data_IF_933050920589
#
_entry.id   IF_933050920589
#
_cell.length_a   1.000
_cell.length_b   1.000
_cell.length_c   1.000
_cell.angle_alpha   90.00
_cell.angle_beta   90.00
_cell.angle_gamma   90.00
#
_symmetry.space_group_name_H-M   'P 1'
#
loop_
_entity.id
_entity.type
_entity.pdbx_description
1 polymer ?
#
# COMPACT_ATOMS: atom_id res chain seq x y z
N UNK A 1 -6.15 -22.31 -85.50
CA UNK A 1 -7.37 -21.96 -85.16
C UNK A 1 -7.40 -21.56 -84.10
N UNK A 2 -7.72 -19.97 -83.64
CA UNK A 2 -7.42 -19.46 -82.26
C UNK A 2 -8.81 -19.51 -81.82
N UNK A 3 -9.02 -19.85 -80.34
CA UNK A 3 -10.00 -19.65 -79.75
C UNK A 3 -10.00 -18.14 -79.29
N UNK A 4 -11.30 -17.73 -79.62
CA UNK A 4 -12.26 -16.60 -79.12
C UNK A 4 -11.98 -15.99 -77.20
N UNK A 5 -11.75 -14.84 -77.61
CA UNK A 5 -11.42 -13.82 -75.96
C UNK A 5 -13.25 -14.10 -75.65
N UNK A 6 -13.62 -14.34 -74.47
CA UNK A 6 -15.05 -14.12 -73.94
C UNK A 6 -14.46 -12.93 -73.24
N UNK A 7 -15.22 -11.80 -73.39
CA UNK A 7 -15.37 -10.61 -72.46
C UNK A 7 -16.12 -10.42 -71.42
N UNK A 8 -15.31 -10.62 -69.98
CA UNK A 8 -16.00 -10.79 -68.77
C UNK A 8 -16.82 -9.51 -68.68
N UNK A 9 -18.09 -9.59 -68.78
CA UNK A 9 -18.59 -8.54 -68.26
C UNK A 9 -19.12 -8.29 -66.64
N UNK A 10 -18.44 -7.30 -65.80
CA UNK A 10 -18.24 -6.80 -64.40
C UNK A 10 -19.41 -6.58 -64.42
N UNK A 11 -20.68 -7.28 -63.50
CA UNK A 11 -21.86 -6.70 -62.50
C UNK A 11 -21.68 -5.31 -61.92
N UNK A 12 -22.48 -4.67 -62.40
CA UNK A 12 -22.12 -3.33 -61.49
C UNK A 12 -23.09 -3.23 -60.18
N UNK A 13 -23.52 -4.72 -60.18
CA UNK A 13 -24.40 -4.14 -58.74
C UNK A 13 -23.66 -5.30 -57.75
N UNK A 14 -22.19 -5.59 -57.61
CA UNK A 14 -21.45 -6.54 -56.72
C UNK A 14 -20.67 -5.57 -55.74
N UNK A 15 -20.74 -3.83 -56.26
CA UNK A 15 -19.96 -2.88 -55.88
C UNK A 15 -20.50 -2.53 -54.11
N UNK A 16 -21.72 -2.65 -53.86
CA UNK A 16 -22.75 -2.49 -52.90
C UNK A 16 -22.45 -3.16 -51.62
N UNK A 17 -21.18 -4.36 -51.54
CA UNK A 17 -21.49 -5.29 -50.73
C UNK A 17 -19.71 -4.70 -50.00
N UNK A 18 -19.21 -3.80 -49.90
CA UNK A 18 -18.09 -3.09 -49.35
C UNK A 18 -18.85 -3.01 -47.69
N UNK A 19 -18.64 -3.55 -46.62
CA UNK A 19 -19.15 -2.69 -45.25
C UNK A 19 -18.46 -1.41 -45.48
N UNK A 20 -19.54 -0.47 -45.09
CA UNK A 20 -19.44 0.48 -45.08
C UNK A 20 -17.91 0.60 -43.72
N UNK A 21 -17.01 1.48 -43.87
CA UNK A 21 -15.99 1.50 -42.68
C UNK A 21 -16.56 2.24 -41.94
N UNK A 22 -17.53 1.46 -40.67
CA UNK A 22 -17.81 2.55 -39.21
C UNK A 22 -16.55 2.90 -38.76
N UNK A 23 -17.14 4.44 -38.42
CA UNK A 23 -16.22 4.99 -37.72
C UNK A 23 -16.09 4.49 -36.19
N UNK A 24 -15.30 3.55 -36.12
CA UNK A 24 -15.01 3.62 -34.73
C UNK A 24 -13.73 4.92 -34.50
N UNK A 25 -14.56 5.06 -33.43
CA UNK A 25 -13.59 6.42 -32.68
C UNK A 25 -12.89 5.90 -31.80
N UNK A 26 -11.66 6.32 -32.83
CA UNK A 26 -10.08 6.14 -32.16
C UNK A 26 -10.14 6.50 -30.50
N UNK A 27 -10.48 5.75 -29.83
CA UNK A 27 -10.58 5.81 -28.72
C UNK A 27 -8.82 6.60 -28.27
N UNK A 28 -9.03 7.91 -28.30
CA UNK A 28 -7.36 8.62 -28.56
C UNK A 28 -6.87 8.39 -27.56
N UNK A 29 -5.97 7.36 -28.06
CA UNK A 29 -4.72 7.37 -26.65
C UNK A 29 -3.95 8.02 -26.87
N UNK A 30 -3.70 9.38 -25.97
CA UNK A 30 -3.28 10.46 -25.84
C UNK A 30 -1.67 10.07 -26.06
N UNK A 31 -1.12 10.71 -26.68
CA UNK A 31 0.43 9.93 -26.72
C UNK A 31 0.91 10.78 -25.35
N UNK A 32 2.06 9.38 -24.69
CA UNK A 32 2.52 9.79 -23.17
C UNK A 32 3.04 11.42 -23.60
N UNK A 33 2.61 11.99 -22.52
CA UNK A 33 3.20 13.43 -22.44
C UNK A 33 4.81 13.16 -21.66
N UNK A 34 5.49 13.81 -22.60
CA UNK A 34 6.90 14.51 -22.55
C UNK A 34 7.40 13.78 -20.81
N UNK A 35 8.64 13.53 -21.12
CA UNK A 35 9.37 13.69 -20.27
C UNK A 35 9.97 13.10 -18.95
N UNK A 36 8.97 12.00 -18.29
CA UNK A 36 9.41 11.58 -17.00
C UNK A 36 9.43 10.39 -17.26
N UNK A 37 10.10 9.52 -16.19
CA UNK A 37 10.61 8.02 -16.51
C UNK A 37 8.83 7.41 -15.98
N UNK A 38 8.21 5.97 -16.62
CA UNK A 38 7.23 6.14 -16.62
C UNK A 38 6.84 5.78 -14.89
N UNK A 39 7.99 5.40 -14.32
CA UNK A 39 7.76 4.90 -13.19
C UNK A 39 7.36 6.20 -11.88
N UNK A 40 7.52 7.49 -12.53
CA UNK A 40 7.51 8.77 -11.50
C UNK A 40 6.42 9.16 -12.00
N UNK A 41 5.72 8.55 -12.66
CA UNK A 41 4.13 9.46 -12.86
C UNK A 41 3.15 9.26 -11.98
N UNK A 42 3.08 8.70 -11.08
CA UNK A 42 2.21 8.74 -10.08
C UNK A 42 2.87 9.60 -8.96
N UNK A 43 4.56 10.24 -9.00
CA UNK A 43 4.53 11.09 -7.77
C UNK A 43 3.96 12.16 -8.38
N UNK A 44 3.46 12.65 -9.52
CA UNK A 44 2.84 14.08 -9.97
C UNK A 44 1.62 14.23 -9.31
N UNK A 45 0.59 13.61 -8.99
CA UNK A 45 -0.22 13.66 -7.78
C UNK A 45 0.14 14.19 -7.22
N UNK A 46 -0.10 15.11 -6.21
CA UNK A 46 -0.08 15.55 -4.96
C UNK A 46 -0.66 15.10 -3.53
N UNK A 47 -1.77 14.51 -3.88
CA UNK A 47 -2.12 13.32 -2.69
C UNK A 47 -1.27 12.57 -2.44
N UNK A 48 -0.45 12.06 -3.72
CA UNK A 48 0.30 10.52 -4.03
C UNK A 48 1.83 10.61 -3.39
N UNK A 49 2.21 12.21 -3.87
CA UNK A 49 3.72 12.64 -3.47
C UNK A 49 3.61 12.88 -1.77
N UNK A 50 2.33 13.18 -1.13
CA UNK A 50 2.00 13.66 -0.04
C UNK A 50 2.32 12.13 1.07
N UNK A 51 1.81 11.60 0.71
CA UNK A 51 1.55 10.00 1.01
C UNK A 51 3.03 9.42 1.22
N UNK A 52 3.25 9.25 -0.41
CA UNK A 52 4.74 8.29 -0.20
C UNK A 52 6.03 9.22 0.31
N UNK A 53 6.09 10.55 0.34
CA UNK A 53 6.87 11.05 1.19
C UNK A 53 6.91 10.77 2.94
N UNK A 54 6.04 10.77 3.23
CA UNK A 54 5.32 10.33 4.88
C UNK A 54 5.76 8.68 5.03
N UNK A 55 5.37 7.72 4.22
CA UNK A 55 5.10 6.60 4.42
C UNK A 55 6.75 6.09 4.22
N UNK A 56 7.55 6.28 3.19
CA UNK A 56 8.43 6.12 3.37
C UNK A 56 9.90 6.21 4.84
N UNK A 57 9.47 7.44 4.62
CA UNK A 57 10.04 7.67 6.51
C UNK A 57 9.58 6.73 7.30
N UNK A 58 7.88 6.17 7.54
CA UNK A 58 7.51 5.36 8.38
C UNK A 58 8.07 3.98 8.41
N UNK A 59 8.23 3.29 7.01
CA UNK A 59 8.25 2.27 6.61
C UNK A 59 9.65 2.08 7.08
N UNK A 60 10.66 2.91 7.08
CA UNK A 60 12.18 2.83 7.32
C UNK A 60 11.76 2.60 9.26
N UNK A 61 11.28 3.56 10.03
CA UNK A 61 11.14 3.62 11.04
C UNK A 61 10.28 2.08 11.76
N UNK A 62 9.05 1.42 10.55
CA UNK A 62 9.00 -0.16 10.95
C UNK A 62 9.88 -1.10 10.67
N UNK A 63 10.29 -1.45 9.54
CA UNK A 63 11.76 -2.77 9.72
C UNK A 63 12.84 -1.69 10.81
N UNK A 64 13.23 -1.00 10.86
CA UNK A 64 14.12 -0.43 12.07
C UNK A 64 13.01 -1.27 13.41
N UNK A 65 12.32 -0.64 13.90
CA UNK A 65 11.56 -1.14 15.05
C UNK A 65 11.09 -2.59 15.20
N UNK A 66 10.63 -3.33 13.96
CA UNK A 66 10.70 -4.45 13.89
C UNK A 66 12.59 -5.36 14.24
N UNK A 67 13.46 -5.03 13.71
CA UNK A 67 15.08 -5.50 14.09
C UNK A 67 15.02 -5.36 15.76
N UNK A 68 14.50 -4.10 15.95
CA UNK A 68 15.04 -3.94 17.31
C UNK A 68 14.35 -4.32 18.23
N UNK A 69 12.82 -4.50 17.92
CA UNK A 69 11.88 -5.56 18.70
C UNK A 69 12.25 -7.29 19.10
N UNK A 70 12.81 -7.51 17.90
CA UNK A 70 13.37 -8.48 17.87
C UNK A 70 14.56 -9.15 18.90
N UNK A 71 15.43 -8.25 18.81
CA UNK A 71 17.00 -7.72 19.44
C UNK A 71 16.12 -7.92 21.21
N UNK A 72 15.40 -6.85 21.49
CA UNK A 72 15.13 -6.72 22.83
C UNK A 72 14.21 -8.16 23.03
N UNK A 73 13.50 -8.66 22.49
CA UNK A 73 12.74 -10.36 23.06
C UNK A 73 13.87 -11.21 23.20
N UNK A 74 14.98 -10.75 22.36
CA UNK A 74 16.13 -12.09 22.80
C UNK A 74 16.87 -11.46 23.60
N UNK A 75 17.25 -10.60 23.83
CA UNK A 75 18.12 -9.57 25.38
C UNK A 75 17.03 -10.04 26.89
N UNK A 76 15.71 -10.28 25.89
CA UNK A 76 15.17 -10.08 27.59
C UNK A 76 14.72 -11.76 28.03
N UNK A 77 14.82 -12.77 27.00
CA UNK A 77 14.54 -13.88 26.90
C UNK A 77 15.66 -15.08 26.94
N UNK A 78 16.46 -14.90 26.21
CA UNK A 78 17.90 -15.46 25.75
C UNK A 78 17.28 -16.50 24.40
N UNK A 79 16.26 -16.63 24.39
CA UNK A 79 15.72 -17.44 23.39
C UNK A 79 14.75 -17.19 22.03
N UNK A 80 15.18 -17.83 20.81
CA UNK A 80 15.01 -17.44 19.46
C UNK A 80 13.62 -17.96 19.27
N UNK A 81 13.21 -19.00 19.99
CA UNK A 81 11.52 -19.47 19.84
C UNK A 81 10.77 -18.20 20.44
N UNK A 82 11.21 -17.63 21.63
CA UNK A 82 10.18 -16.62 22.30
C UNK A 82 10.28 -15.63 20.92
N UNK A 83 11.44 -15.48 20.56
CA UNK A 83 11.37 -14.27 19.45
C UNK A 83 10.23 -14.87 18.12
N UNK A 84 10.51 -15.87 17.55
CA UNK A 84 9.45 -16.35 16.76
C UNK A 84 7.94 -16.43 17.05
N UNK A 85 7.83 -16.52 18.45
CA UNK A 85 6.55 -16.70 19.21
C UNK A 85 6.02 -15.24 18.87
N UNK A 86 7.01 -14.13 19.94
CA UNK A 86 6.25 -12.84 19.22
C UNK A 86 6.00 -12.09 17.78
N UNK A 87 6.77 -12.56 16.62
CA UNK A 87 6.82 -12.72 15.39
C UNK A 87 5.03 -13.21 14.99
N UNK A 88 5.12 -14.31 15.24
CA UNK A 88 3.79 -14.92 14.84
C UNK A 88 2.72 -14.49 15.33
N UNK A 89 2.62 -13.94 16.49
CA UNK A 89 1.64 -13.41 17.29
C UNK A 89 1.41 -11.75 16.96
N UNK A 90 2.02 -11.41 16.27
CA UNK A 90 2.17 -9.88 15.40
C UNK A 90 1.50 -10.31 14.16
N UNK A 91 1.22 -11.80 13.53
CA UNK A 91 1.02 -12.28 12.10
C UNK A 91 -0.25 -12.38 12.02
N UNK A 92 -0.53 -13.29 12.85
CA UNK A 92 -1.61 -14.40 13.44
C UNK A 92 -3.04 -13.55 13.01
N UNK A 93 -3.24 -12.37 13.81
CA UNK A 93 -4.49 -11.49 13.48
C UNK A 93 -4.08 -10.66 12.22
N UNK A 94 -3.38 -10.75 11.51
CA UNK A 94 -3.67 -10.23 9.99
C UNK A 94 -3.93 -11.18 9.21
N UNK A 95 -3.33 -12.24 9.72
CA UNK A 95 -4.13 -13.56 8.39
C UNK A 95 -5.74 -14.05 9.21
N UNK A 96 -6.42 -14.07 10.30
CA UNK A 96 -7.21 -13.86 11.03
C UNK A 96 -8.60 -13.16 10.58
N UNK A 97 -7.93 -11.52 10.55
CA UNK A 97 -8.71 -10.53 10.02
C UNK A 97 -8.63 -9.85 9.21
N UNK A 98 -7.88 -10.74 8.02
CA UNK A 98 -7.83 -10.20 6.60
C UNK A 98 -9.43 -9.64 5.57
N UNK A 99 -9.94 -10.83 6.35
CA UNK A 99 -11.55 -10.67 5.15
C UNK A 99 -12.75 -9.56 5.87
N UNK A 100 -12.28 -9.44 7.20
CA UNK A 100 -13.10 -8.24 7.84
C UNK A 100 -12.29 -6.92 7.77
N UNK A 101 -11.32 -6.92 7.42
CA UNK A 101 -10.47 -5.67 6.85
C UNK A 101 -10.72 -5.04 5.58
N UNK A 102 -10.58 -6.16 4.80
CA UNK A 102 -11.28 -5.72 3.64
C UNK A 102 -12.55 -5.69 3.34
N UNK A 103 -13.51 -6.19 3.82
CA UNK A 103 -14.75 -6.06 3.92
C UNK A 103 -15.04 -4.39 4.50
N UNK A 104 -14.58 -4.13 5.45
CA UNK A 104 -14.44 -2.56 6.15
C UNK A 104 -13.74 -1.54 4.90
N UNK A 105 -12.38 -2.15 4.43
CA UNK A 105 -12.06 -1.19 3.40
C UNK A 105 -12.75 -0.67 1.86
N UNK A 106 -13.83 -1.81 1.75
CA UNK A 106 -14.52 -1.86 0.76
C UNK A 106 -15.92 -0.88 0.93
N UNK A 107 -16.31 -1.04 2.66
CA UNK A 107 -17.16 -0.21 2.57
C UNK A 107 -17.59 1.06 3.05
N UNK A 108 -16.44 1.05 3.91
CA UNK A 108 -16.24 2.30 4.97
C UNK A 108 -15.09 3.22 3.82
N UNK A 109 -14.95 4.79 4.51
CA UNK A 109 -13.81 5.82 4.26
C UNK A 109 -12.19 5.02 4.36
N UNK A 110 -11.72 4.51 3.39
CA UNK A 110 -10.39 4.22 3.37
C UNK A 110 -9.35 5.66 4.22
N UNK A 111 -9.47 6.59 4.11
CA UNK A 111 -8.73 7.68 4.85
C UNK A 111 -8.90 7.50 5.93
N UNK A 112 -10.16 7.59 6.69
CA UNK A 112 -10.39 7.50 7.65
C UNK A 112 -10.14 6.59 8.57
N UNK A 113 -10.20 5.21 8.01
CA UNK A 113 -9.58 3.60 8.70
C UNK A 113 -7.92 4.10 8.62
N UNK A 114 -7.14 4.26 7.53
CA UNK A 114 -5.59 4.53 7.34
C UNK A 114 -5.36 5.48 8.80
N UNK A 115 -6.14 6.59 8.56
CA UNK A 115 -6.00 7.96 10.07
C UNK A 115 -6.24 7.34 11.22
N UNK A 116 -6.76 6.58 11.41
CA UNK A 116 -6.85 5.39 12.80
C UNK A 116 -6.03 4.49 13.09
N UNK A 117 -6.02 3.72 12.31
CA UNK A 117 -5.07 3.05 12.54
C UNK A 117 -3.45 3.22 12.12
N UNK A 118 -3.08 4.26 11.70
CA UNK A 118 -1.67 5.07 11.70
C UNK A 118 -1.43 5.59 13.16
N UNK A 119 -2.17 6.03 13.62
CA UNK A 119 -2.45 6.76 14.81
C UNK A 119 -2.54 5.56 16.11
N UNK A 120 -3.35 4.50 15.73
CA UNK A 120 -2.99 2.98 16.75
C UNK A 120 -1.51 3.00 16.93
N UNK A 121 -1.14 2.45 15.68
CA UNK A 121 0.25 1.98 15.38
C UNK A 121 1.25 3.00 16.05
N UNK A 122 1.02 4.26 15.81
CA UNK A 122 1.58 5.49 16.47
C UNK A 122 1.62 5.01 18.34
N UNK A 123 1.08 4.70 18.90
CA UNK A 123 0.44 4.30 20.23
C UNK A 123 0.91 3.46 20.68
N UNK A 124 0.75 2.37 19.98
CA UNK A 124 1.63 1.45 20.59
C UNK A 124 3.36 1.06 20.26
N UNK A 125 3.30 1.84 19.30
CA UNK A 125 4.85 2.19 18.99
C UNK A 125 5.80 3.15 20.72
N UNK A 126 5.02 4.06 20.56
CA UNK A 126 5.19 5.04 21.90
C UNK A 126 5.05 4.32 22.93
N UNK A 127 3.91 3.57 22.98
CA UNK A 127 4.31 2.82 24.48
C UNK A 127 5.27 2.14 24.59
N UNK A 128 5.32 1.15 23.79
CA UNK A 128 6.76 -0.41 23.79
C UNK A 128 7.88 0.63 23.84
N UNK A 129 8.29 2.30 23.36
CA UNK A 129 8.89 3.25 23.66
C UNK A 129 9.55 3.71 25.14
N UNK A 130 8.19 3.98 25.41
CA UNK A 130 8.20 4.59 27.17
C UNK A 130 8.60 3.09 28.11
N UNK A 131 7.84 1.99 28.03
CA UNK A 131 8.20 0.58 28.72
C UNK A 131 9.66 0.56 28.18
N UNK A 132 9.97 0.60 27.20
CA UNK A 132 11.91 0.17 26.97
C UNK A 132 12.74 1.00 27.74
N UNK A 133 12.20 2.48 27.41
CA UNK A 133 13.62 3.34 28.01
C UNK A 133 13.14 3.61 29.43
N UNK A 134 11.94 3.69 29.97
CA UNK A 134 12.10 3.28 31.75
C UNK A 134 12.23 2.30 32.20
N UNK A 135 13.00 0.92 31.69
CA UNK A 135 13.07 0.01 31.84
C UNK A 135 12.23 -1.10 32.27
N UNK A 136 10.81 -0.74 32.28
CA UNK A 136 9.71 -1.63 32.64
C UNK A 136 9.32 -2.93 31.81
N UNK A 137 9.97 -2.81 30.65
CA UNK A 137 9.65 -3.82 29.58
C UNK A 137 10.00 -5.13 29.79
N UNK A 138 8.74 -5.99 29.58
CA UNK A 138 8.82 -7.17 29.72
C UNK A 138 7.95 -7.94 28.73
N UNK A 139 8.68 -9.33 28.74
CA UNK A 139 8.35 -10.32 27.33
C UNK A 139 6.62 -10.11 26.99
N UNK A 140 5.80 -10.09 28.28
CA UNK A 140 4.28 -9.89 27.73
C UNK A 140 3.82 -8.73 27.68
N UNK A 141 4.56 -7.82 27.97
CA UNK A 141 4.33 -6.13 26.74
C UNK A 141 4.44 -6.46 25.37
N UNK A 142 5.74 -7.29 25.25
CA UNK A 142 5.89 -6.82 23.73
C UNK A 142 4.92 -8.03 22.87
N UNK A 143 4.67 -9.25 23.49
CA UNK A 143 3.72 -10.09 23.05
C UNK A 143 2.39 -9.39 22.70
N UNK A 144 2.19 -8.45 23.89
CA UNK A 144 0.52 -7.50 23.91
C UNK A 144 0.58 -6.13 22.50
N UNK A 145 1.37 -6.30 22.62
CA UNK A 145 1.86 -4.71 21.53
C UNK A 145 1.82 -5.53 20.49
N UNK A 146 2.36 -6.24 20.13
CA UNK A 146 2.70 -7.34 19.02
C UNK A 146 1.27 -7.56 18.18
N UNK A 147 0.63 -8.55 19.51
CA UNK A 147 -0.60 -9.00 18.63
C UNK A 147 -1.62 -7.83 17.99
N UNK A 148 -1.87 -6.74 19.12
CA UNK A 148 -2.39 -5.40 18.70
C UNK A 148 -2.06 -4.82 16.96
N UNK A 149 -0.28 -4.84 17.19
CA UNK A 149 -0.38 -4.00 16.23
C UNK A 149 -0.52 -5.37 14.89
N UNK A 150 -0.58 -6.74 15.30
CA UNK A 150 -1.76 -7.46 13.96
C UNK A 150 -3.01 -7.00 14.01
N UNK A 151 -3.40 -6.61 14.80
CA UNK A 151 -4.92 -6.40 14.47
C UNK A 151 -4.83 -5.21 13.74
N UNK A 152 -4.48 -4.38 14.23
CA UNK A 152 -4.09 -3.01 13.97
C UNK A 152 -3.90 -3.13 11.85
N UNK A 153 -3.08 -3.85 11.84
CA UNK A 153 -2.49 -4.13 10.36
C UNK A 153 -3.57 -4.68 9.59
N UNK A 154 -4.63 -5.72 10.17
CA UNK A 154 -5.34 -6.55 9.62
C UNK A 154 -6.63 -5.70 8.96
N UNK A 155 -6.51 -4.46 9.32
CA UNK A 155 -7.61 -3.73 9.01
C UNK A 155 -6.24 -2.10 8.01
N UNK A 156 -5.15 -1.97 8.37
CA UNK A 156 -4.49 -0.80 7.86
C UNK A 156 -4.18 -1.28 6.25
N UNK A 157 -3.75 -2.75 6.31
CA UNK A 157 -3.12 -3.14 5.05
C UNK A 157 -4.08 -3.26 3.79
N UNK A 158 -5.43 -4.08 4.18
CA UNK A 158 -6.29 -3.59 2.52
C UNK A 158 -6.59 -2.03 2.69
N UNK A 159 -6.86 -1.29 4.03
CA UNK A 159 -7.50 -0.30 3.25
C UNK A 159 -6.34 0.59 2.63
N UNK A 160 -4.93 0.59 3.05
CA UNK A 160 -3.75 1.06 2.29
C UNK A 160 -3.78 0.86 0.75
N UNK A 161 -4.11 -0.38 0.44
CA UNK A 161 -3.93 -1.05 -1.11
C UNK A 161 -5.03 -0.30 -1.73
N UNK A 162 -6.21 -0.11 -1.05
CA UNK A 162 -7.65 -0.02 -1.96
C UNK A 162 -7.58 1.70 -2.20
N UNK A 163 -6.41 2.53 -0.76
CA UNK A 163 -6.66 3.65 -0.79
C UNK A 163 -5.62 4.21 -1.94
N UNK A 164 -4.57 3.35 -1.98
CA UNK A 164 -3.87 3.52 -3.33
C UNK A 164 -4.02 3.79 -4.95
N UNK A 165 -5.30 3.18 -5.04
CA UNK A 165 -5.98 3.03 -6.09
C UNK A 165 -6.71 4.46 -6.32
N UNK A 166 -7.45 4.80 -5.04
CA UNK A 166 -8.05 6.32 -5.06
C UNK A 166 -7.44 7.22 -5.26
N UNK A 167 -5.77 7.30 -4.67
CA UNK A 167 -4.79 8.46 -5.04
C UNK A 167 -4.41 9.04 -6.53
N UNK A 168 -4.11 7.55 -7.33
CA UNK A 168 -3.67 7.95 -8.35
C UNK A 168 -4.27 7.51 -9.98
N UNK A 169 -5.44 7.19 -9.25
CA UNK A 169 -6.66 6.57 -10.40
C UNK A 169 -5.81 5.03 -11.06
N UNK A 170 -6.54 4.52 -11.88
CA UNK A 170 -6.09 3.72 -12.56
C UNK A 170 -5.45 3.22 -13.68
N UNK A 171 -4.72 4.50 -14.31
CA UNK A 171 -3.57 4.86 -15.77
C UNK A 171 -2.24 4.94 -15.16
N UNK A 172 -2.45 5.47 -13.77
CA UNK A 172 -1.13 5.52 -13.12
C UNK A 172 -0.53 4.65 -11.89
N UNK A 173 -1.88 3.37 -11.89
CA UNK A 173 -1.35 2.67 -10.28
C UNK A 173 -0.19 1.48 -11.14
N UNK A 174 -0.28 1.19 -12.01
CA UNK A 174 1.33 0.38 -12.09
C UNK A 174 2.39 0.94 -11.61
N UNK A 175 2.48 2.80 -11.91
CA UNK A 175 3.64 3.23 -11.36
C UNK A 175 3.62 3.39 -9.69
N UNK A 176 2.66 3.62 -9.44
CA UNK A 176 2.35 3.80 -7.68
C UNK A 176 3.03 2.32 -7.52
N UNK A 177 2.79 1.11 -8.10
CA UNK A 177 2.95 -0.45 -7.40
C UNK A 177 4.27 -0.10 -7.07
N UNK A 178 4.89 0.24 -8.92
CA UNK A 178 6.29 0.14 -8.59
C UNK A 178 7.11 0.97 -7.40
N UNK A 179 6.89 1.83 -7.68
CA UNK A 179 7.39 3.25 -6.43
C UNK A 179 7.13 2.65 -4.94
N UNK A 180 5.51 1.85 -4.51
CA UNK A 180 5.71 1.31 -3.37
C UNK A 180 6.27 0.02 -3.18
N UNK A 181 6.30 -0.66 -4.06
CA UNK A 181 7.41 -2.12 -4.44
C UNK A 181 9.03 -1.20 -3.74
N UNK A 182 9.69 -0.68 -4.90
CA UNK A 182 10.78 0.55 -4.77
C UNK A 182 11.06 0.92 -3.25
N UNK A 183 9.99 1.61 -2.21
CA UNK A 183 10.15 2.30 -1.15
C UNK A 183 10.14 1.13 0.16
N UNK A 184 9.31 -0.13 0.06
CA UNK A 184 9.37 -1.07 0.24
C UNK A 184 10.71 -2.13 0.77
N UNK A 185 10.97 -2.22 -0.43
CA UNK A 185 12.82 -2.67 -0.44
C UNK A 185 13.91 -2.18 -0.06
N UNK A 186 13.51 -0.54 -0.39
CA UNK A 186 14.57 0.20 0.53
C UNK A 186 14.28 0.47 1.97
N UNK A 187 13.02 0.46 2.27
CA UNK A 187 13.17 0.68 3.49
C UNK A 187 13.74 -1.02 4.39
N UNK A 188 13.67 -1.68 3.94
CA UNK A 188 13.59 -3.19 4.35
C UNK A 188 15.87 -3.03 4.20
N UNK A 189 16.17 -2.38 3.58
CA UNK A 189 18.18 -2.23 3.46
C UNK A 189 17.97 -1.79 4.91
N UNK A 190 17.74 -0.10 4.64
CA UNK A 190 17.81 0.79 5.29
C UNK A 190 17.41 0.99 6.85
N UNK A 191 16.30 0.11 7.17
CA UNK A 191 16.04 -0.20 8.39
C UNK A 191 16.40 -0.71 9.54
N UNK A 192 17.04 -1.91 8.82
CA UNK A 192 17.83 -2.68 9.69
C UNK A 192 19.05 -2.41 9.91
N UNK A 193 19.97 -1.57 9.07
CA UNK A 193 21.21 -0.99 9.13
C UNK A 193 20.96 0.34 10.40
N UNK A 194 19.99 0.96 9.98
CA UNK A 194 19.66 2.05 10.99
C UNK A 194 19.10 1.21 12.05
N UNK A 195 18.97 0.11 12.48
CA UNK A 195 18.40 -0.32 13.59
C UNK A 195 19.77 -0.82 14.27
N UNK A 196 20.49 -1.31 13.61
CA UNK A 196 21.91 -2.24 14.00
C UNK A 196 22.73 -0.57 14.70
N UNK A 197 22.85 -0.07 14.42
CA UNK A 197 23.69 1.77 14.85
C UNK A 197 22.86 1.45 15.70
N UNK A 198 21.79 2.27 16.24
CA UNK A 198 20.82 2.78 17.11
C UNK A 198 20.52 1.47 18.34
N UNK A 199 20.52 0.80 18.15
CA UNK A 199 21.15 -0.22 19.46
C UNK A 199 22.22 -0.21 19.69
N UNK A 200 23.05 -0.79 19.19
CA UNK A 200 24.21 -0.21 19.79
C UNK A 200 24.42 1.08 20.36
N UNK A 201 24.50 2.29 19.90
CA UNK A 201 24.37 3.61 20.56
C UNK A 201 23.78 3.53 21.62
N UNK A 202 22.70 4.02 21.65
CA UNK A 202 21.70 4.12 22.44
C UNK A 202 20.39 3.22 22.79
N UNK A 203 20.57 2.02 22.58
CA UNK A 203 19.06 0.94 22.80
C UNK A 203 18.09 0.56 21.86
N UNK A 204 17.03 -0.28 22.22
CA UNK A 204 16.16 -0.40 21.77
C UNK A 204 15.12 0.56 21.96
N UNK A 205 15.01 1.29 22.72
CA UNK A 205 13.92 2.01 23.08
C UNK A 205 13.76 3.32 22.08
N UNK A 206 14.97 3.85 21.64
CA UNK A 206 15.42 4.87 20.61
C UNK A 206 14.47 4.51 19.78
N UNK A 207 14.63 3.56 18.86
CA UNK A 207 14.09 2.66 17.39
C UNK A 207 12.87 3.02 17.65
N UNK A 208 12.16 2.13 18.69
CA UNK A 208 10.51 2.09 18.92
C UNK A 208 10.08 3.80 19.10
N UNK A 209 10.68 4.76 19.39
CA UNK A 209 10.26 6.03 19.91
C UNK A 209 10.57 7.11 18.40
N UNK A 210 11.61 6.71 17.87
CA UNK A 210 11.93 6.84 16.67
C UNK A 210 11.01 6.78 15.24
N UNK A 211 11.06 4.98 15.69
CA UNK A 211 9.46 4.99 14.76
C UNK A 211 7.86 5.54 14.97
N UNK A 212 7.60 5.33 16.88
CA UNK A 212 6.28 6.25 17.03
C UNK A 212 6.63 7.92 16.16
N UNK A 213 7.43 8.09 16.29
CA UNK A 213 7.68 9.74 15.17
C UNK A 213 7.64 9.86 14.22
N UNK A 214 8.21 8.73 13.54
CA UNK A 214 7.64 8.99 12.13
C UNK A 214 6.33 8.33 11.73
N UNK A 215 5.56 7.75 12.27
CA UNK A 215 4.07 7.67 12.19
C UNK A 215 3.35 9.36 11.81
N UNK A 216 3.88 10.25 12.52
CA UNK A 216 3.50 11.77 12.22
C UNK A 216 3.95 12.36 10.75
N UNK A 217 4.71 11.84 10.19
CA UNK A 217 5.09 12.41 8.67
C UNK A 217 3.94 11.46 8.07
N UNK A 218 3.72 10.12 8.43
CA UNK A 218 2.42 10.01 7.40
C UNK A 218 1.13 10.55 7.51
N UNK A 219 0.78 10.67 9.26
CA UNK A 219 -0.41 11.31 9.27
C UNK A 219 -0.46 13.04 8.94
N UNK A 220 0.83 13.94 9.35
CA UNK A 220 0.38 15.12 8.44
C UNK A 220 0.25 14.85 6.74
N UNK A 221 1.08 14.00 6.35
CA UNK A 221 1.10 13.56 4.70
C UNK A 221 -0.68 13.30 4.69
N UNK A 222 -1.63 12.76 5.10
CA UNK A 222 -3.03 12.40 5.00
C UNK A 222 -3.63 13.21 5.42
N UNK A 223 -3.66 14.29 6.24
CA UNK A 223 -4.60 15.25 7.11
C UNK A 223 -4.19 16.65 5.91
N UNK A 224 -2.73 16.72 5.21
CA UNK A 224 -2.73 17.30 4.32
C UNK A 224 -3.21 17.60 2.66
N UNK A 225 -3.94 15.82 2.85
CA UNK A 225 -4.62 15.58 0.83
C UNK A 225 -5.65 16.23 0.79
N UNK A 226 -5.97 16.65 -0.11
CA UNK A 226 -7.48 17.15 -0.71
C UNK A 226 -8.31 15.55 -1.18
N UNK A 227 -8.89 15.05 -1.04
CA UNK A 227 -9.83 14.37 -1.06
C UNK A 227 -11.34 14.64 -1.60
N UNK A 228 -11.24 14.73 -3.17
CA UNK A 228 -12.70 14.19 -3.55
C UNK A 228 -13.29 13.71 -3.13
N UNK A 229 -14.56 13.65 -2.62
CA UNK A 229 -15.42 12.79 -2.32
C UNK A 229 -16.07 12.42 -3.65
N UNK A 230 -15.55 11.13 -4.06
CA UNK A 230 -16.22 10.52 -5.30
C UNK A 230 -17.40 9.93 -4.72
N UNK A 231 -19.29 10.04 -5.31
CA UNK A 231 -19.77 9.74 -4.97
C UNK A 231 -20.00 7.80 -5.03
N UNK A 232 -20.08 7.40 -4.27
CA UNK A 232 -20.03 5.74 -4.56
C UNK A 232 -20.54 5.43 -5.80
N UNK A 233 -20.54 4.97 -6.40
CA UNK A 233 -21.39 4.45 -7.46
C UNK A 233 -22.74 3.24 -7.18
N UNK A 234 -23.70 3.43 -7.35
CA UNK A 234 -24.48 2.28 -6.70
C UNK A 234 -24.40 1.50 -6.95
N UNK A 235 -24.27 0.17 -6.32
CA UNK A 235 -24.19 -1.54 -6.88
C UNK A 235 -25.07 -1.45 -7.90
N UNK A 236 -24.50 -1.79 -9.07
CA UNK A 236 -25.92 -1.90 -9.76
C UNK A 236 -25.99 -3.51 -9.26
N UNK A 237 -27.35 -3.87 -9.88
CA UNK A 237 -28.04 -4.86 -9.57
C UNK A 237 -27.64 -6.28 -9.01
N UNK A 238 -28.00 -6.04 -7.25
CA UNK A 238 -27.37 -7.85 -6.87
C UNK A 238 -28.55 -8.92 -8.03
N UNK A 239 -27.51 -9.78 -8.65
CA UNK A 239 -28.58 -10.90 -9.48
C UNK A 239 -29.12 -11.86 -8.77
N UNK A 240 -29.76 -11.37 -7.04
CA UNK A 240 -30.66 -12.17 -6.69
C UNK A 240 -31.94 -12.03 -6.40
N UNK A 241 -32.20 -11.38 -7.53
CA UNK A 241 -33.82 -10.83 -7.61
C UNK A 241 -34.63 -10.96 -8.63
N UNK A 242 -34.60 -12.47 -8.69
CA UNK A 242 -35.54 -13.06 -9.48
C UNK A 242 -36.05 -14.39 -9.01
#
# INVERSE_FOLDING_TARGET
MKPTEATVRTDPLAENLRPSSSNVPEAGVRPPASGRIPALRALASRNYRLFFAGQLVSLIGTWMQSVAQSWLVYRLSGSPVLLGLVSFAGQIPVFLLAPVGGSLADCRDRHRIIVTTQSASMALAMILAGLTLGGQVQIGHVFVLATLLGVVNAFDIPARQAFLVDMVGRDDLISAIALNSSMFNGARIVGPAMAGVLVAAVGEGWCFFANGLSYLAVLAGLLAMRLEVRPRSPRAGSPLAH
#
